data_IF_237383117190
#
_entry.id   IF_237383117190
#
_cell.length_a   1.000
_cell.length_b   1.000
_cell.length_c   1.000
_cell.angle_alpha   90.00
_cell.angle_beta   90.00
_cell.angle_gamma   90.00
#
_symmetry.space_group_name_H-M   'P 1'
#
loop_
_entity.id
_entity.type
_entity.pdbx_description
1 polymer ?
#
# COMPACT_ATOMS: atom_id res chain seq x y z
N UNK A 1 2.11 -13.78 -9.93
CA UNK A 1 3.10 -14.24 -10.74
C UNK A 1 4.73 -14.59 -9.32
N UNK A 2 4.61 -13.93 -8.13
CA UNK A 2 5.61 -14.20 -6.94
C UNK A 2 4.55 -14.82 -5.95
N UNK A 3 3.66 -15.53 -6.03
CA UNK A 3 2.85 -16.01 -4.91
C UNK A 3 3.07 -17.37 -5.05
N UNK A 4 3.60 -17.59 -3.83
CA UNK A 4 3.88 -19.39 -3.49
C UNK A 4 2.34 -20.24 -3.06
N UNK A 5 2.78 -21.46 -3.37
CA UNK A 5 1.36 -22.47 -2.84
C UNK A 5 0.80 -22.02 -0.79
N UNK A 6 1.97 -21.11 -0.37
CA UNK A 6 1.68 -21.14 1.53
C UNK A 6 0.87 -19.75 1.56
N UNK A 7 1.34 -18.46 0.57
CA UNK A 7 0.69 -17.18 0.38
C UNK A 7 -1.05 -17.50 0.20
N UNK A 8 -1.46 -16.11 0.69
CA UNK A 8 -3.23 -16.10 0.09
C UNK A 8 -3.13 -14.39 -0.40
N UNK A 9 -3.74 -14.18 -1.17
CA UNK A 9 -4.06 -13.01 -1.72
C UNK A 9 -5.49 -12.62 -0.95
N UNK A 10 -5.64 -11.52 -0.40
CA UNK A 10 -7.14 -10.86 0.31
C UNK A 10 -7.06 -9.17 -0.31
N UNK A 11 -8.57 -9.63 -0.86
CA UNK A 11 -8.65 -8.08 -1.66
C UNK A 11 -10.08 -7.85 -0.99
N UNK A 12 -10.42 -6.67 -0.54
CA UNK A 12 -11.61 -5.78 0.20
C UNK A 12 -12.09 -4.95 -1.08
N UNK A 13 -13.19 -4.58 -1.89
CA UNK A 13 -13.36 -3.82 -2.59
C UNK A 13 -14.85 -2.80 -1.69
N UNK A 14 -14.35 -1.59 -2.10
CA UNK A 14 -15.37 -0.75 -1.89
C UNK A 14 -16.27 -0.45 -2.75
N UNK A 15 -17.25 -1.52 -3.24
CA UNK A 15 -18.22 -1.62 -4.07
C UNK A 15 -17.73 -0.71 -5.98
N UNK A 16 -16.52 -1.20 -6.24
CA UNK A 16 -16.35 -0.16 -7.45
C UNK A 16 -17.41 -0.50 -8.56
N UNK A 17 -17.65 0.35 -8.95
CA UNK A 17 -18.65 0.58 -9.74
C UNK A 17 -18.04 0.78 -11.33
N UNK A 18 -16.95 0.58 -11.51
CA UNK A 18 -15.72 0.96 -13.03
C UNK A 18 -16.30 -0.37 -13.55
N UNK A 19 -16.52 -0.86 -14.49
CA UNK A 19 -16.81 -1.66 -15.27
C UNK A 19 -15.19 -2.68 -15.75
N UNK A 20 -14.27 -1.81 -16.07
CA UNK A 20 -12.96 -2.71 -16.30
C UNK A 20 -12.38 -3.05 -14.71
N UNK A 21 -12.84 -2.84 -13.49
CA UNK A 21 -12.63 -2.75 -12.20
C UNK A 21 -12.82 -4.23 -11.98
N UNK A 22 -14.48 -4.40 -11.93
CA UNK A 22 -15.33 -5.45 -12.55
C UNK A 22 -14.95 -6.48 -13.07
N UNK A 23 -14.26 -6.63 -13.83
CA UNK A 23 -14.01 -7.38 -15.48
C UNK A 23 -12.34 -7.75 -14.63
N UNK A 24 -11.60 -7.04 -13.90
CA UNK A 24 -10.38 -7.19 -13.68
C UNK A 24 -10.72 -8.49 -12.43
N UNK A 25 -11.47 -7.91 -11.40
CA UNK A 25 -11.65 -8.82 -10.28
C UNK A 25 -12.54 -10.04 -10.54
N UNK A 26 -13.40 -10.10 -10.72
CA UNK A 26 -13.77 -11.33 -11.78
C UNK A 26 -13.05 -11.95 -12.73
N UNK A 27 -12.24 -11.82 -13.14
CA UNK A 27 -10.87 -12.33 -13.78
C UNK A 27 -10.22 -12.84 -12.87
N UNK A 28 -9.57 -11.98 -12.03
CA UNK A 28 -8.81 -12.44 -10.70
C UNK A 28 -9.15 -13.41 -9.82
N UNK A 29 -10.67 -14.03 -9.35
CA UNK A 29 -10.90 -14.22 -8.59
C UNK A 29 -11.32 -15.46 -9.34
N UNK A 30 -11.53 -16.02 -10.77
CA UNK A 30 -11.60 -17.30 -11.34
C UNK A 30 -10.33 -17.88 -11.69
N UNK A 31 -9.10 -17.20 -11.80
CA UNK A 31 -7.95 -18.00 -11.81
C UNK A 31 -7.35 -17.90 -10.92
N UNK A 32 -7.75 -17.22 -9.93
CA UNK A 32 -6.66 -17.49 -8.91
C UNK A 32 -7.43 -17.89 -7.22
N UNK A 33 -7.23 -18.53 -6.07
CA UNK A 33 -7.60 -19.02 -5.30
C UNK A 33 -7.42 -17.23 -4.21
N UNK A 34 -8.63 -16.36 -4.32
CA UNK A 34 -8.20 -14.91 -4.02
C UNK A 34 -9.71 -14.88 -2.72
N UNK A 35 -9.23 -14.62 -1.85
CA UNK A 35 -10.63 -14.54 -0.62
C UNK A 35 -11.21 -12.86 -0.70
N UNK A 36 -12.37 -12.70 -1.41
CA UNK A 36 -12.92 -11.13 -1.89
C UNK A 36 -13.94 -11.11 -0.87
N UNK A 37 -13.90 -9.90 -0.54
CA UNK A 37 -15.24 -9.58 0.19
C UNK A 37 -15.55 -8.24 -0.48
N UNK A 38 -16.65 -7.54 -0.31
CA UNK A 38 -16.91 -5.94 -0.59
C UNK A 38 -17.25 -5.29 0.54
N UNK A 39 -17.04 -4.48 0.85
CA UNK A 39 -17.40 -3.20 1.93
C UNK A 39 -17.44 -2.28 1.90
N UNK A 40 -18.38 -1.24 2.35
CA UNK A 40 -18.30 0.08 1.96
C UNK A 40 -17.20 1.22 2.88
N UNK A 41 -16.16 1.74 2.76
CA UNK A 41 -15.32 2.34 3.38
C UNK A 41 -15.76 3.24 4.36
N UNK A 42 -17.34 4.10 4.23
CA UNK A 42 -17.46 4.88 4.91
C UNK A 42 -16.72 5.86 5.52
N UNK A 43 -15.67 6.42 4.45
CA UNK A 43 -14.91 7.38 5.26
C UNK A 43 -13.97 6.97 6.56
N UNK A 44 -13.99 5.58 6.90
CA UNK A 44 -13.40 4.76 7.94
C UNK A 44 -12.16 3.91 7.60
N UNK A 45 -10.93 4.57 6.95
CA UNK A 45 -9.63 3.75 6.59
C UNK A 45 -9.29 3.02 7.40
N UNK A 46 -9.11 3.11 8.47
CA UNK A 46 -9.01 2.25 9.45
C UNK A 46 -9.49 1.05 9.74
N UNK A 47 -11.11 1.37 9.80
CA UNK A 47 -12.11 0.38 9.85
C UNK A 47 -11.78 -0.53 8.88
N UNK A 48 -11.47 -0.31 7.73
CA UNK A 48 -11.57 -0.99 6.37
C UNK A 48 -10.46 -1.87 6.19
N UNK A 49 -9.22 -1.02 6.52
CA UNK A 49 -8.13 -1.89 6.81
C UNK A 49 -7.84 -3.24 7.79
N UNK A 50 -8.23 -2.74 8.60
CA UNK A 50 -8.24 -3.91 9.79
C UNK A 50 -9.54 -4.53 9.73
N UNK A 51 -10.49 -4.50 8.81
CA UNK A 51 -11.59 -5.89 7.98
C UNK A 51 -10.17 -6.57 7.24
N UNK A 52 -9.84 -5.72 6.36
CA UNK A 52 -8.94 -6.29 5.36
C UNK A 52 -7.98 -7.28 6.16
N UNK A 53 -7.10 -6.68 7.05
CA UNK A 53 -6.46 -7.60 8.45
C UNK A 53 -7.36 -9.14 8.32
N UNK A 54 -8.08 -9.17 9.65
CA UNK A 54 -9.08 -9.82 9.76
C UNK A 54 -9.54 -10.84 8.99
N UNK A 55 -9.76 -10.73 7.21
CA UNK A 55 -9.88 -11.64 6.77
C UNK A 55 -8.31 -12.36 6.68
N UNK A 56 -7.50 -12.12 6.36
CA UNK A 56 -5.90 -12.68 6.69
C UNK A 56 -5.57 -13.73 7.53
N UNK A 57 -5.03 -14.67 7.05
CA UNK A 57 -4.73 -15.65 7.98
C UNK A 57 -2.81 -16.61 7.99
N UNK A 58 -2.27 -15.63 7.12
CA UNK A 58 -0.74 -15.67 6.96
C UNK A 58 -0.19 -14.91 8.14
N UNK A 59 1.27 -15.74 8.61
CA UNK A 59 2.06 -14.69 9.55
C UNK A 59 2.08 -13.48 9.61
N UNK A 60 2.39 -12.82 8.67
CA UNK A 60 2.73 -11.39 7.97
C UNK A 60 1.95 -10.88 6.96
N UNK A 61 1.69 -9.60 6.68
CA UNK A 61 0.96 -9.07 5.94
C UNK A 61 1.76 -8.29 5.22
N UNK A 62 0.93 -8.29 3.89
CA UNK A 62 1.92 -7.31 2.98
C UNK A 62 0.72 -6.46 2.37
N UNK A 63 0.16 -5.01 2.73
CA UNK A 63 -1.00 -3.98 2.37
C UNK A 63 -0.61 -3.44 1.05
N UNK A 64 -1.48 -3.65 0.15
CA UNK A 64 -0.75 -2.51 -1.11
C UNK A 64 -1.97 -2.07 -1.09
N UNK A 65 -2.45 -0.98 -1.46
CA UNK A 65 -3.07 -0.51 -2.01
C UNK A 65 -3.37 0.30 -3.84
N UNK A 66 -4.78 -0.06 -4.33
CA UNK A 66 -4.66 -0.49 -5.79
C UNK A 66 -4.01 -0.07 -6.85
N UNK A 67 -3.53 1.24 -6.55
CA UNK A 67 -2.47 2.12 -7.05
C UNK A 67 -1.02 1.94 -6.95
N UNK A 68 -0.79 0.85 -5.89
CA UNK A 68 0.79 0.70 -5.76
C UNK A 68 1.33 -0.66 -6.73
N UNK A 69 2.81 -0.20 -7.12
CA UNK A 69 3.21 -1.81 -7.62
C UNK A 69 4.51 -2.14 -6.96
N UNK A 70 4.75 -3.15 -6.13
CA UNK A 70 5.91 -3.31 -5.63
C UNK A 70 7.00 -3.82 -6.55
N UNK A 71 8.07 -3.80 -6.02
CA UNK A 71 9.26 -3.98 -7.02
C UNK A 71 9.60 -5.41 -7.20
N UNK A 72 10.19 -5.99 -8.05
CA UNK A 72 10.35 -7.61 -8.39
C UNK A 72 10.96 -7.69 -7.59
N UNK A 73 12.40 -7.24 -7.29
CA UNK A 73 13.14 -7.48 -6.42
C UNK A 73 12.90 -8.03 -4.80
N UNK A 74 12.24 -6.83 -4.51
CA UNK A 74 12.09 -6.92 -3.10
C UNK A 74 10.09 -8.15 -3.07
N UNK A 75 9.40 -8.65 -3.90
CA UNK A 75 8.83 -9.59 -3.89
C UNK A 75 9.88 -10.74 -3.85
N UNK A 76 10.47 -10.87 -4.25
CA UNK A 76 11.26 -12.50 -4.46
C UNK A 76 12.02 -12.81 -3.37
N UNK A 77 12.84 -11.50 -2.57
CA UNK A 77 13.21 -11.56 -1.85
C UNK A 77 12.20 -11.43 -0.62
N UNK A 78 11.38 -10.99 -0.16
CA UNK A 78 10.83 -10.54 1.31
C UNK A 78 10.61 -11.55 2.01
N UNK A 79 10.38 -12.83 1.87
CA UNK A 79 10.37 -13.80 2.80
C UNK A 79 11.66 -13.68 3.72
N UNK A 80 12.69 -14.21 2.35
CA UNK A 80 14.52 -13.97 3.28
C UNK A 80 14.50 -12.80 4.14
N UNK A 81 13.77 -11.71 3.63
CA UNK A 81 13.82 -10.62 4.41
C UNK A 81 13.56 -10.59 5.95
N UNK A 82 12.12 -11.15 5.71
CA UNK A 82 11.49 -11.16 7.17
C UNK A 82 12.02 -12.47 8.13
N UNK A 83 12.50 -13.34 7.47
CA UNK A 83 12.96 -14.38 8.11
C UNK A 83 14.20 -14.42 8.90
N UNK A 84 15.16 -13.53 7.77
CA UNK A 84 15.98 -13.04 8.33
C UNK A 84 16.27 -11.63 10.16
N UNK A 85 15.00 -11.11 10.04
CA UNK A 85 14.43 -10.60 11.13
C UNK A 85 13.60 -10.99 12.18
N UNK A 86 13.87 -11.88 12.66
CA UNK A 86 12.21 -12.59 13.17
C UNK A 86 11.88 -11.60 14.46
N UNK A 87 12.64 -10.88 15.04
CA UNK A 87 11.98 -9.87 15.98
C UNK A 87 11.18 -9.07 15.50
N UNK A 88 11.19 -8.15 14.06
CA UNK A 88 10.52 -7.20 13.52
C UNK A 88 9.16 -7.30 13.36
N UNK A 89 8.49 -6.41 14.22
CA UNK A 89 6.65 -6.30 13.74
C UNK A 89 6.26 -5.69 12.17
N UNK A 90 7.03 -4.41 12.26
CA UNK A 90 6.46 -3.66 11.14
C UNK A 90 8.01 -3.33 10.47
N UNK A 91 7.86 -3.35 9.26
CA UNK A 91 8.84 -3.07 7.85
C UNK A 91 7.96 -1.70 7.37
N UNK A 92 8.95 -0.46 7.46
CA UNK A 92 8.72 0.94 6.87
C UNK A 92 9.38 0.77 5.06
N UNK A 93 8.35 0.68 3.99
CA UNK A 93 8.68 0.37 2.71
C UNK A 93 9.13 1.88 1.88
N UNK A 94 10.13 2.46 0.88
CA UNK A 94 10.21 3.20 0.54
C UNK A 94 9.06 2.95 -0.28
N UNK A 95 8.06 4.25 -0.66
CA UNK A 95 7.64 4.75 -1.68
C UNK A 95 7.87 5.19 -3.10
N UNK A 96 8.17 5.08 -3.96
CA UNK A 96 8.24 5.68 -5.11
C UNK A 96 7.27 6.44 -5.74
N UNK A 97 6.79 7.74 -4.94
CA UNK A 97 6.13 8.85 -6.39
C UNK A 97 6.09 9.55 -7.25
N UNK A 98 5.35 9.14 -8.44
CA UNK A 98 5.83 9.92 -9.73
C UNK A 98 4.43 10.51 -10.21
N UNK A 99 4.34 11.39 -10.57
CA UNK A 99 3.72 12.13 -10.99
C UNK A 99 3.06 12.98 -12.67
N UNK A 100 2.39 12.02 -13.58
CA UNK A 100 2.60 12.50 -14.74
C UNK A 100 1.76 13.88 -15.01
N UNK A 101 2.62 14.80 -16.05
CA UNK A 101 1.92 15.95 -16.13
C UNK A 101 2.03 17.02 -14.79
N UNK A 102 3.32 16.52 -13.81
CA UNK A 102 3.82 17.22 -13.00
C UNK A 102 4.52 18.67 -13.72
N UNK A 103 4.18 19.68 -12.99
CA UNK A 103 5.28 21.17 -13.88
C UNK A 103 5.65 22.06 -12.42
N UNK A 104 6.57 22.82 -12.70
CA UNK A 104 7.32 23.32 -11.65
C UNK A 104 6.72 24.51 -11.04
N UNK A 105 5.02 24.63 -11.51
CA UNK A 105 4.17 25.75 -10.67
C UNK A 105 3.77 24.96 -9.32
N UNK A 106 3.56 23.33 -10.01
CA UNK A 106 2.68 22.44 -8.96
C UNK A 106 3.75 21.86 -8.07
N UNK A 107 4.88 21.96 -8.21
CA UNK A 107 6.01 21.92 -7.23
C UNK A 107 6.10 23.11 -5.94
N UNK A 108 6.13 24.32 -6.23
CA UNK A 108 6.60 25.12 -5.81
C UNK A 108 5.43 25.73 -4.68
N UNK A 109 4.16 25.33 -5.95
CA UNK A 109 2.55 25.48 -4.93
C UNK A 109 2.64 24.57 -3.70
N UNK A 110 3.22 22.95 -4.02
CA UNK A 110 2.87 22.03 -2.97
C UNK A 110 3.81 22.38 -2.14
N UNK A 111 5.39 22.63 -2.24
CA UNK A 111 6.46 22.49 -1.74
C UNK A 111 7.11 20.99 -1.72
N UNK A 112 6.72 20.84 -3.08
CA UNK A 112 7.47 19.08 -3.40
C UNK A 112 8.79 19.08 -3.21
N UNK A 113 9.86 18.25 -3.16
CA UNK A 113 11.14 17.84 -3.83
C UNK A 113 11.01 17.05 -4.76
N UNK A 114 11.54 17.09 -5.87
CA UNK A 114 11.55 16.24 -6.83
C UNK A 114 12.69 15.94 -6.95
N UNK A 115 13.56 14.53 -7.65
CA UNK A 115 15.34 14.22 -7.27
C UNK A 115 15.26 14.02 -9.10
N UNK A 116 16.46 13.72 -9.33
CA UNK A 116 16.88 13.61 -10.47
C UNK A 116 16.40 12.73 -11.38
N UNK A 117 15.45 11.52 -10.92
CA UNK A 117 14.67 10.63 -11.19
C UNK A 117 13.34 10.76 -11.62
N UNK A 118 12.74 12.20 -10.90
CA UNK A 118 11.70 12.75 -11.16
C UNK A 118 10.74 11.96 -10.26
N UNK A 119 11.51 11.64 -8.92
CA UNK A 119 10.71 10.79 -7.57
C UNK A 119 10.16 12.03 -6.55
N UNK A 120 8.67 11.84 -6.45
CA UNK A 120 8.30 13.38 -5.44
C UNK A 120 8.46 13.14 -3.99
N UNK A 121 9.34 13.62 -3.15
CA UNK A 121 9.48 13.12 -1.96
C UNK A 121 9.81 12.22 -1.14
N UNK A 122 10.90 11.53 -1.84
CA UNK A 122 11.54 10.48 -1.92
C UNK A 122 12.81 10.14 -0.73
N UNK A 123 12.62 9.22 0.15
CA UNK A 123 11.83 8.68 0.24
C UNK A 123 10.69 8.66 1.24
N UNK A 124 9.58 8.26 0.46
CA UNK A 124 8.34 8.38 1.28
C UNK A 124 7.93 6.98 2.38
N UNK A 125 8.83 6.73 2.66
CA UNK A 125 8.34 5.35 4.01
C UNK A 125 7.23 5.60 4.12
N UNK A 126 6.31 4.09 3.91
CA UNK A 126 4.91 3.82 4.16
C UNK A 126 4.96 1.97 5.42
N UNK A 127 4.40 2.20 5.98
CA UNK A 127 4.41 0.74 6.42
C UNK A 127 3.48 -0.43 6.41
N UNK A 128 3.76 -1.12 5.33
CA UNK A 128 3.36 -2.33 4.57
C UNK A 128 3.24 -3.40 4.87
N UNK A 129 4.61 -3.82 5.44
CA UNK A 129 4.48 -5.29 5.86
C UNK A 129 4.50 -5.37 7.45
N UNK A 130 3.89 -6.01 7.62
CA UNK A 130 4.03 -6.46 9.62
C UNK A 130 3.37 -7.57 9.60
N UNK A 131 4.05 -7.81 11.16
CA UNK A 131 3.43 -9.63 11.40
C UNK A 131 1.60 -9.20 11.63
N UNK A 132 1.13 -10.42 11.68
CA UNK A 132 -0.58 -10.61 11.61
C UNK A 132 -0.79 -10.92 13.17
N UNK A 133 -0.30 -10.23 14.25
CA UNK A 133 -1.19 -9.97 15.20
C UNK A 133 -1.90 -8.80 15.74
N UNK A 134 -2.97 -9.92 16.69
CA UNK A 134 -4.42 -9.32 16.92
C UNK A 134 -4.39 -8.08 17.89
N UNK A 135 -3.18 -7.53 18.06
CA UNK A 135 -3.00 -6.50 18.71
C UNK A 135 -2.39 -5.05 18.08
N UNK A 136 -1.44 -5.42 16.82
CA UNK A 136 -1.24 -4.89 15.98
C UNK A 136 -2.24 -4.10 14.48
N UNK A 137 -3.02 -3.15 15.09
CA UNK A 137 -4.16 -2.78 14.42
C UNK A 137 -4.10 -1.40 13.73
N UNK A 138 -4.76 -0.92 13.10
CA UNK A 138 -5.09 0.71 12.07
C UNK A 138 -5.98 1.19 13.25
N UNK A 139 -5.38 2.46 13.10
CA UNK A 139 -6.10 3.57 13.75
C UNK A 139 -6.16 4.90 13.07
N UNK A 140 -7.21 5.78 13.52
CA UNK A 140 -7.94 6.86 13.38
C UNK A 140 -8.46 6.69 11.54
N UNK A 141 -10.09 7.23 11.88
CA UNK A 141 -10.64 6.87 10.51
C UNK A 141 -9.87 7.84 9.05
N UNK A 142 -9.08 8.58 9.51
CA UNK A 142 -8.50 9.42 7.82
C UNK A 142 -7.17 9.60 8.74
N UNK A 143 -5.87 9.83 7.85
CA UNK A 143 -4.73 9.98 8.25
C UNK A 143 -4.35 8.52 9.38
N UNK A 144 -4.98 7.22 8.90
CA UNK A 144 -4.68 5.95 9.67
C UNK A 144 -2.84 5.55 9.74
N UNK A 145 -3.29 4.90 10.84
CA UNK A 145 -1.16 4.87 11.54
C UNK A 145 -1.56 3.53 12.22
N UNK A 146 -0.87 2.16 11.82
CA UNK A 146 -0.24 1.29 12.58
C UNK A 146 0.11 1.48 13.66
N UNK A 147 -0.63 0.75 14.56
CA UNK A 147 -0.17 1.14 16.08
C UNK A 147 0.27 -0.60 17.19
N UNK A 148 0.57 -0.56 17.94
CA UNK A 148 0.85 -1.28 19.22
C UNK A 148 2.13 -2.51 18.40
N UNK A 149 2.87 -2.32 17.43
CA UNK A 149 4.06 -3.07 16.98
C UNK A 149 5.13 -2.77 17.90
N UNK A 150 6.05 -3.75 18.34
CA UNK A 150 7.09 -3.47 19.31
C UNK A 150 8.51 -2.69 18.62
N UNK A 151 8.68 -3.65 17.64
CA UNK A 151 10.31 -3.79 16.49
C UNK A 151 9.70 -3.38 15.22
N UNK A 152 10.72 -2.25 15.20
CA UNK A 152 10.27 -1.69 14.06
C UNK A 152 11.52 -1.51 12.91
N UNK A 153 11.65 -1.28 11.83
CA UNK A 153 12.62 -1.10 10.61
C UNK A 153 12.20 -0.99 9.12
N UNK A 154 13.30 0.10 9.14
CA UNK A 154 13.10 0.26 7.70
C UNK A 154 14.03 0.06 6.56
N UNK A 155 13.12 -0.58 5.31
CA UNK A 155 13.84 -0.84 4.38
C UNK A 155 14.75 0.17 3.39
N UNK A 156 15.76 -0.47 3.23
CA UNK A 156 16.89 0.66 2.40
C UNK A 156 15.87 1.12 1.22
N UNK A 157 16.70 2.81 1.52
CA UNK A 157 15.99 3.52 0.07
C UNK A 157 16.37 3.49 -0.93
N UNK A 158 16.60 2.55 -1.42
CA UNK A 158 17.03 2.14 -2.83
C UNK A 158 16.05 1.26 -3.75
N UNK A 159 16.10 1.47 -4.84
CA UNK A 159 14.82 1.10 -6.07
C UNK A 159 14.31 -0.31 -5.58
N UNK A 160 15.51 -1.39 -5.32
CA UNK A 160 15.24 -2.88 -5.80
C UNK A 160 13.78 -3.00 -3.99
N UNK A 161 14.17 -1.93 -2.99
CA UNK A 161 12.97 -2.24 -2.27
C UNK A 161 11.75 -1.39 -1.89
N UNK A 162 11.69 -0.93 -3.09
CA UNK A 162 10.37 0.03 -3.46
C UNK A 162 9.21 -0.49 -3.56
N UNK A 163 8.19 0.29 -3.32
CA UNK A 163 7.14 -0.20 -4.28
C UNK A 163 6.57 1.55 -5.10
N UNK A 164 6.09 1.75 -6.25
CA UNK A 164 5.75 2.56 -7.22
C UNK A 164 4.02 3.43 -6.80
N UNK A 165 4.30 4.19 -6.79
CA UNK A 165 2.96 4.92 -6.64
C UNK A 165 2.74 6.19 -7.91
N UNK A 166 2.35 5.60 -9.01
CA UNK A 166 2.35 6.14 -10.33
C UNK A 166 0.74 7.20 -10.13
N UNK A 167 1.19 8.12 -9.99
CA UNK A 167 0.07 9.16 -9.94
C UNK A 167 -0.42 9.92 -11.63
N UNK A 168 -1.73 10.39 -12.41
CA UNK A 168 -1.78 11.82 -13.21
C UNK A 168 -2.10 12.76 -12.14
N UNK A 169 -1.34 14.41 -12.70
CA UNK A 169 -1.67 15.49 -12.14
C UNK A 169 -3.36 15.33 -11.53
N UNK A 170 -4.08 15.70 -12.83
CA UNK A 170 -5.76 15.52 -12.22
C UNK A 170 -6.02 14.91 -11.19
N UNK A 171 -5.51 13.31 -10.98
CA UNK A 171 -6.03 12.79 -9.51
C UNK A 171 -5.50 12.99 -8.57
N UNK A 172 -4.22 13.97 -8.53
CA UNK A 172 -3.60 14.38 -7.19
C UNK A 172 -4.11 15.80 -6.72
N UNK A 173 -4.40 17.32 -7.97
CA UNK A 173 -5.51 17.78 -7.99
C UNK A 173 -6.69 17.76 -6.98
N UNK A 174 -7.45 16.48 -7.62
CA UNK A 174 -8.76 15.99 -6.73
C UNK A 174 -8.69 15.65 -5.22
N UNK A 175 -7.19 14.99 -5.72
CA UNK A 175 -7.22 14.36 -3.78
C UNK A 175 -6.56 15.30 -3.00
N UNK A 176 -6.14 16.27 -3.47
CA UNK A 176 -5.14 17.93 -2.68
C UNK A 176 -6.58 18.31 -2.13
N UNK A 177 -7.56 18.68 -3.43
CA UNK A 177 -9.23 19.54 -2.51
C UNK A 177 -9.90 18.95 -1.48
N UNK A 178 -10.23 17.49 -2.23
CA UNK A 178 -10.70 16.26 -1.15
C UNK A 178 -10.00 16.74 0.37
N UNK A 179 -8.64 16.24 0.21
CA UNK A 179 -8.21 16.68 1.83
C UNK A 179 -8.13 18.33 2.62
N UNK A 180 -8.31 18.97 1.75
CA UNK A 180 -8.17 20.82 2.74
C UNK A 180 -9.94 20.75 2.68
N UNK A 181 -10.61 19.52 2.50
CA UNK A 181 -11.99 19.66 3.26
C UNK A 181 -12.76 19.11 4.06
N UNK A 182 -11.34 18.06 4.75
CA UNK A 182 -11.24 17.03 5.96
C UNK A 182 -10.85 17.81 7.37
#
# INVERSE_FOLDING_TARGET
>A
KHKDEEDEIVILDDFSDNEKTKEILDSMCSIHEIKFEQRHLLKDYAGQKNHLKNMCGGDYIFNLDADELPNKWLMKNIKEILESNPTVDLYWVPRVNTVKGLTQEHIDKWRWQVNEKGWVNFPDYQGRIWRNRPNIMWKNKVHEVLTSYKEHTYLPAEEEFCFYHPKDIDRQEKQNEFYSTI
#
